data_IF_834003776725
#
_entry.id   IF_834003776725
#
_cell.length_a   1.000
_cell.length_b   1.000
_cell.length_c   1.000
_cell.angle_alpha   90.00
_cell.angle_beta   90.00
_cell.angle_gamma   90.00
#
_symmetry.space_group_name_H-M   'P 1'
#
loop_
_entity.id
_entity.type
_entity.pdbx_description
1 polymer ?
#
# COMPACT_ATOMS: atom_id res chain seq x y z
N UNK A 1 -51.04 -10.88 18.19
CA UNK A 1 -50.17 -9.93 18.68
C UNK A 1 -48.93 -10.76 18.37
N UNK A 2 -48.15 -10.59 17.56
CA UNK A 2 -46.90 -11.03 16.83
C UNK A 2 -45.54 -10.10 17.14
N UNK A 3 -45.00 -11.01 18.10
CA UNK A 3 -43.90 -9.87 18.20
C UNK A 3 -42.66 -10.84 17.46
N UNK A 4 -42.21 -9.95 16.19
CA UNK A 4 -41.49 -10.08 15.22
C UNK A 4 -39.66 -10.34 16.02
N UNK A 5 -39.33 -11.03 16.75
CA UNK A 5 -37.98 -10.81 17.27
C UNK A 5 -36.80 -10.21 16.16
N UNK A 6 -36.78 -9.46 16.01
CA UNK A 6 -35.83 -8.41 15.06
C UNK A 6 -34.29 -9.15 15.83
N UNK A 7 -33.76 -10.04 14.99
CA UNK A 7 -32.68 -10.32 14.95
C UNK A 7 -31.73 -9.73 14.67
N UNK A 8 -31.17 -9.04 15.81
CA UNK A 8 -30.04 -8.11 15.72
C UNK A 8 -28.93 -8.77 14.79
N UNK A 9 -28.66 -7.98 13.73
CA UNK A 9 -27.65 -8.96 12.60
C UNK A 9 -26.37 -9.34 13.41
N UNK A 10 -25.68 -8.10 14.16
CA UNK A 10 -24.45 -7.76 14.85
C UNK A 10 -24.20 -9.04 15.89
N UNK A 11 -25.13 -9.78 16.50
CA UNK A 11 -24.90 -10.68 17.29
C UNK A 11 -25.04 -12.00 16.55
N UNK A 12 -25.52 -11.99 15.36
CA UNK A 12 -25.37 -13.46 14.53
C UNK A 12 -24.40 -13.69 14.06
N UNK A 13 -23.48 -12.40 13.65
CA UNK A 13 -21.79 -11.84 13.14
C UNK A 13 -21.46 -12.53 14.13
N UNK A 14 -21.44 -12.51 15.40
CA UNK A 14 -20.23 -12.55 16.83
C UNK A 14 -20.39 -14.12 16.89
N UNK A 15 -21.52 -14.29 16.99
CA UNK A 15 -21.70 -15.86 17.13
C UNK A 15 -20.91 -16.94 15.71
N UNK A 16 -20.79 -16.45 14.70
CA UNK A 16 -20.20 -17.08 13.54
C UNK A 16 -18.98 -16.43 13.68
N UNK A 17 -18.25 -16.08 13.70
CA UNK A 17 -17.40 -15.40 13.88
C UNK A 17 -16.12 -16.47 15.30
N UNK A 18 -17.45 -16.50 16.65
CA UNK A 18 -16.65 -17.55 17.05
C UNK A 18 -17.29 -18.96 16.92
N UNK A 19 -17.62 -19.17 16.21
CA UNK A 19 -17.35 -20.85 15.24
C UNK A 19 -16.97 -21.08 14.93
N UNK A 20 -16.39 -20.45 13.32
CA UNK A 20 -15.15 -20.26 12.94
C UNK A 20 -13.86 -20.23 13.50
N UNK A 21 -13.92 -19.63 14.90
CA UNK A 21 -11.81 -19.29 15.66
C UNK A 21 -12.02 -21.13 16.59
N UNK A 22 -13.65 -21.24 16.54
CA UNK A 22 -13.16 -22.98 17.34
C UNK A 22 -13.05 -23.75 16.58
N UNK A 23 -13.81 -23.80 15.21
CA UNK A 23 -12.88 -24.69 14.23
C UNK A 23 -11.39 -24.66 13.95
N UNK A 24 -11.28 -23.18 13.72
CA UNK A 24 -10.06 -22.98 13.44
C UNK A 24 -8.82 -23.84 14.52
N UNK A 25 -9.20 -23.20 15.43
CA UNK A 25 -8.87 -23.92 17.51
C UNK A 25 -8.27 -25.34 17.15
N UNK A 26 -9.08 -26.04 16.44
CA UNK A 26 -9.00 -27.51 16.36
C UNK A 26 -8.31 -28.51 15.11
N UNK A 27 -7.39 -27.14 14.60
CA UNK A 27 -6.69 -27.66 13.49
C UNK A 27 -5.25 -27.99 14.39
N UNK A 28 -4.84 -28.82 13.83
CA UNK A 28 -2.99 -29.13 15.19
C UNK A 28 -2.23 -29.13 14.15
N UNK A 29 -1.89 -28.71 13.29
CA UNK A 29 -1.23 -28.19 12.18
C UNK A 29 -0.99 -26.84 12.29
N UNK A 30 0.33 -26.34 12.70
CA UNK A 30 0.38 -24.82 13.35
C UNK A 30 0.44 -24.03 11.60
N UNK A 31 1.14 -24.55 10.68
CA UNK A 31 1.06 -23.90 9.62
C UNK A 31 0.11 -23.91 8.84
N UNK A 32 -0.69 -24.82 8.62
CA UNK A 32 -2.12 -25.14 8.50
C UNK A 32 -3.38 -24.09 9.02
N UNK A 33 -2.50 -23.92 10.22
CA UNK A 33 -4.27 -23.29 10.96
C UNK A 33 -3.50 -21.67 11.10
N UNK A 34 -2.02 -21.25 10.53
CA UNK A 34 -1.94 -20.33 10.38
C UNK A 34 -2.22 -19.47 8.94
N UNK A 35 -2.13 -20.74 7.84
CA UNK A 35 -2.99 -20.13 6.35
C UNK A 35 -4.39 -19.83 6.58
N UNK A 36 -5.38 -20.89 7.48
CA UNK A 36 -6.48 -20.73 7.41
C UNK A 36 -7.08 -19.07 8.05
N UNK A 37 -6.04 -19.05 9.30
CA UNK A 37 -6.46 -17.51 9.79
C UNK A 37 -6.30 -16.80 8.86
N UNK A 38 -4.93 -16.58 8.07
CA UNK A 38 -4.52 -15.09 7.41
C UNK A 38 -5.80 -14.96 6.19
N UNK A 39 -5.80 -16.13 5.64
CA UNK A 39 -6.97 -16.01 4.34
C UNK A 39 -8.36 -15.84 4.90
N UNK A 40 -8.94 -15.87 6.32
CA UNK A 40 -9.48 -15.95 6.86
C UNK A 40 -10.03 -14.17 7.22
N UNK A 41 -8.95 -13.46 7.55
CA UNK A 41 -8.50 -12.63 8.06
C UNK A 41 -8.97 -11.38 6.42
N UNK A 42 -8.16 -11.92 5.70
CA UNK A 42 -8.45 -10.99 4.19
C UNK A 42 -9.45 -11.23 4.05
N UNK A 43 -10.51 -12.13 3.79
CA UNK A 43 -11.69 -12.40 3.18
C UNK A 43 -12.55 -11.29 4.66
N UNK A 44 -12.59 -11.71 5.63
CA UNK A 44 -13.32 -10.76 7.06
C UNK A 44 -13.39 -9.21 6.66
N UNK A 45 -11.86 -8.96 6.70
CA UNK A 45 -11.14 -7.31 6.08
C UNK A 45 -12.19 -6.94 4.83
N UNK A 46 -12.72 -7.55 4.37
CA UNK A 46 -13.73 -7.16 2.85
C UNK A 46 -15.32 -6.34 3.61
N UNK A 47 -15.37 -7.24 4.52
CA UNK A 47 -17.01 -6.59 5.38
C UNK A 47 -16.97 -6.71 6.82
N UNK A 48 -15.68 -6.41 7.47
CA UNK A 48 -15.97 -6.38 8.88
C UNK A 48 -14.52 -5.29 9.20
N UNK A 49 -15.04 -4.48 9.72
CA UNK A 49 -14.25 -3.57 10.25
C UNK A 49 -12.90 -4.18 11.41
N UNK A 50 -11.94 -2.97 11.13
CA UNK A 50 -10.05 -3.42 11.27
C UNK A 50 -10.17 -3.62 13.08
N UNK A 51 -11.27 -3.15 13.77
CA UNK A 51 -11.29 -3.08 15.07
C UNK A 51 -11.65 -4.60 15.72
N UNK A 52 -12.57 -5.28 15.27
CA UNK A 52 -13.18 -6.68 16.05
C UNK A 52 -12.27 -7.61 15.08
N UNK A 53 -11.65 -7.54 13.24
CA UNK A 53 -10.22 -8.44 13.53
C UNK A 53 -9.66 -8.52 14.24
N UNK A 54 -9.08 -7.58 14.82
CA UNK A 54 -7.81 -7.45 15.72
C UNK A 54 -8.22 -8.28 17.41
N UNK A 55 -9.92 -7.87 17.90
CA UNK A 55 -10.19 -8.82 18.80
C UNK A 55 -10.26 -9.87 18.55
N UNK A 56 -10.56 -10.77 16.80
CA UNK A 56 -10.78 -12.14 17.55
C UNK A 56 -9.39 -13.13 16.68
N UNK A 57 -8.34 -11.85 15.86
CA UNK A 57 -7.09 -12.89 15.34
C UNK A 57 -6.01 -11.76 16.22
N UNK A 58 -5.26 -13.19 17.02
CA UNK A 58 -3.59 -12.53 17.61
C UNK A 58 -2.62 -12.20 15.94
N UNK A 59 -2.07 -11.31 15.78
CA UNK A 59 -1.18 -11.09 15.17
C UNK A 59 0.07 -11.80 15.51
N UNK A 60 0.24 -12.55 16.53
CA UNK A 60 1.66 -14.11 16.44
C UNK A 60 1.25 -14.93 15.52
N UNK A 61 -0.17 -15.40 15.49
CA UNK A 61 -0.51 -16.19 14.84
C UNK A 61 -0.21 -16.28 13.46
N UNK A 62 -0.37 -15.12 13.25
CA UNK A 62 -0.24 -14.77 11.51
C UNK A 62 0.84 -14.65 10.62
N UNK A 63 2.26 -14.60 11.52
CA UNK A 63 3.25 -14.16 11.28
C UNK A 63 4.01 -15.84 10.79
N UNK A 64 3.04 -16.99 10.95
CA UNK A 64 3.92 -17.98 10.67
C UNK A 64 3.03 -18.61 9.33
N UNK A 65 2.11 -17.78 9.02
CA UNK A 65 1.82 -18.52 7.75
C UNK A 65 2.67 -18.16 6.33
N UNK A 66 2.45 -18.49 5.48
CA UNK A 66 3.21 -18.42 4.37
C UNK A 66 2.46 -17.34 3.60
N UNK A 67 1.00 -17.32 3.47
CA UNK A 67 0.28 -16.38 2.67
C UNK A 67 0.62 -14.96 3.50
N UNK A 68 0.50 -15.21 4.60
CA UNK A 68 0.87 -14.31 5.26
C UNK A 68 2.59 -13.25 5.18
N UNK A 69 3.39 -13.61 4.78
CA UNK A 69 4.72 -13.32 4.73
C UNK A 69 5.15 -13.26 2.99
N UNK A 70 4.36 -13.76 2.53
CA UNK A 70 4.41 -13.05 0.83
C UNK A 70 3.32 -11.79 0.73
N UNK A 71 2.44 -11.67 1.53
CA UNK A 71 1.39 -10.29 0.76
C UNK A 71 2.32 -9.11 1.87
N UNK A 72 3.18 -9.30 2.96
CA UNK A 72 3.98 -8.39 3.41
C UNK A 72 5.04 -8.59 2.87
N UNK A 73 5.83 -9.56 2.16
CA UNK A 73 7.17 -8.92 1.30
C UNK A 73 6.38 -8.14 0.33
N UNK A 74 5.26 -8.58 -0.41
CA UNK A 74 5.28 -8.04 -2.03
C UNK A 74 4.47 -6.19 -1.23
N UNK A 75 3.78 -5.87 -0.21
CA UNK A 75 3.74 -4.97 0.18
C UNK A 75 4.74 -3.98 0.80
N UNK A 76 5.95 -4.98 1.31
CA UNK A 76 7.16 -4.14 1.71
C UNK A 76 7.69 -3.83 0.19
N UNK A 77 8.19 -4.53 -0.92
CA UNK A 77 8.49 -4.12 -2.24
C UNK A 77 8.16 -3.45 -2.85
N UNK A 78 6.81 -3.21 -2.64
CA UNK A 78 5.78 -2.37 -3.42
C UNK A 78 6.13 -0.87 -2.51
N UNK A 79 5.62 -0.39 -1.31
CA UNK A 79 6.23 0.19 -0.40
C UNK A 79 7.84 0.75 -0.67
N UNK A 80 8.63 0.15 -0.73
CA UNK A 80 10.03 0.79 -1.08
C UNK A 80 10.12 1.05 -2.51
N UNK A 81 9.62 0.51 -3.81
CA UNK A 81 9.08 1.43 -4.80
C UNK A 81 9.04 2.71 -4.75
N UNK A 82 7.84 2.86 -3.86
CA UNK A 82 6.81 3.83 -3.92
C UNK A 82 7.72 5.21 -3.32
N UNK A 83 8.28 4.23 -1.83
CA UNK A 83 9.13 5.28 -1.16
C UNK A 83 10.48 6.10 -2.28
N UNK A 84 11.39 5.25 -2.74
CA UNK A 84 11.87 5.59 -3.60
C UNK A 84 11.90 6.75 -4.58
N UNK A 85 10.70 6.05 -5.13
CA UNK A 85 10.26 7.48 -6.38
C UNK A 85 9.86 8.96 -5.16
N UNK A 86 9.17 8.85 -4.76
CA UNK A 86 8.40 9.92 -3.88
C UNK A 86 10.11 11.00 -3.31
N UNK A 87 10.70 9.85 -2.63
CA UNK A 87 12.33 10.55 -2.55
C UNK A 87 12.94 11.33 -3.65
N UNK A 88 12.70 10.49 -4.58
CA UNK A 88 13.37 11.43 -6.03
C UNK A 88 12.73 12.33 -6.75
N UNK A 89 11.39 12.63 -6.86
CA UNK A 89 10.78 13.60 -6.89
C UNK A 89 10.90 14.74 -6.24
N UNK A 90 10.80 14.45 -4.45
CA UNK A 90 11.09 15.71 -3.76
C UNK A 90 12.26 15.92 -3.92
N UNK A 91 14.08 15.02 -3.90
CA UNK A 91 14.89 15.29 -4.29
C UNK A 91 14.70 16.48 -5.57
N UNK A 92 14.39 16.18 -6.55
CA UNK A 92 14.29 16.81 -7.99
C UNK A 92 13.51 17.88 -7.79
N UNK A 93 12.75 18.42 -7.37
CA UNK A 93 11.62 19.45 -7.18
C UNK A 93 12.74 20.60 -6.19
N UNK A 94 13.48 19.90 -4.97
CA UNK A 94 14.06 20.99 -4.33
C UNK A 94 15.01 21.37 -5.31
N UNK A 95 15.72 20.76 -6.20
CA UNK A 95 16.64 21.31 -7.05
C UNK A 95 16.19 22.01 -8.16
N UNK A 96 15.31 21.86 -9.00
CA UNK A 96 14.41 22.88 -9.36
C UNK A 96 14.13 23.61 -8.91
N UNK A 97 13.56 24.01 -8.01
CA UNK A 97 13.38 25.36 -7.07
C UNK A 97 14.09 26.34 -7.01
N UNK A 98 15.28 25.74 -6.52
CA UNK A 98 16.53 26.28 -5.93
C UNK A 98 17.49 26.20 -7.67
N UNK A 99 17.45 25.75 -8.52
CA UNK A 99 17.89 26.10 -9.57
C UNK A 99 17.50 27.45 -10.60
N UNK A 100 16.14 27.00 -11.02
CA UNK A 100 15.45 27.60 -11.86
C UNK A 100 13.99 28.35 -11.50
N UNK A 101 13.91 28.18 -10.40
CA UNK A 101 12.67 29.00 -9.70
C UNK A 101 11.43 27.90 -9.45
N UNK A 102 10.22 28.28 -9.87
CA UNK A 102 8.88 28.12 -10.27
C UNK A 102 8.74 27.48 -11.03
N UNK A 103 8.07 26.02 -11.26
CA UNK A 103 7.97 25.76 -12.86
C UNK A 103 6.45 25.43 -12.89
N UNK A 104 5.63 25.78 -13.85
CA UNK A 104 4.67 25.34 -14.51
C UNK A 104 3.68 24.11 -14.09
N UNK A 105 2.58 24.29 -13.59
CA UNK A 105 2.08 22.56 -12.88
C UNK A 105 1.88 22.05 -14.00
N UNK A 106 1.83 21.98 -15.35
CA UNK A 106 2.04 21.30 -16.55
C UNK A 106 3.46 20.41 -16.52
N UNK A 107 4.24 21.09 -16.11
CA UNK A 107 5.57 20.38 -16.29
C UNK A 107 5.97 19.54 -15.20
N UNK A 108 5.28 19.86 -13.76
CA UNK A 108 5.09 19.43 -12.46
C UNK A 108 4.35 18.12 -12.28
N UNK A 109 3.41 17.73 -13.28
CA UNK A 109 2.57 16.93 -14.02
C UNK A 109 3.25 15.71 -14.64
N UNK A 110 4.26 16.10 -16.05
CA UNK A 110 5.26 15.35 -16.39
C UNK A 110 6.23 14.78 -15.20
N UNK A 111 6.93 15.97 -14.90
CA UNK A 111 7.96 14.83 -13.77
C UNK A 111 7.65 13.99 -13.11
N UNK A 112 6.30 14.23 -12.45
CA UNK A 112 5.64 12.80 -11.34
C UNK A 112 5.18 11.99 -12.20
N UNK A 113 5.12 11.79 -13.68
CA UNK A 113 5.13 10.42 -15.12
C UNK A 113 6.41 9.89 -14.59
N UNK A 114 7.50 10.14 -14.40
CA UNK A 114 8.69 10.12 -14.31
C UNK A 114 9.36 8.49 -13.77
N UNK A 115 10.12 7.77 -14.28
CA UNK A 115 10.65 6.56 -13.51
C UNK A 115 11.54 7.60 -12.37
N UNK A 116 12.07 6.13 -11.60
CA UNK A 116 13.05 6.51 -10.64
C UNK A 116 14.71 7.12 -11.12
N UNK A 117 15.16 6.51 -12.45
CA UNK A 117 16.18 6.05 -13.48
C UNK A 117 15.65 7.70 -13.79
N UNK A 118 14.83 7.82 -14.64
CA UNK A 118 14.45 9.44 -15.58
C UNK A 118 14.70 10.09 -14.49
N UNK A 119 14.36 10.30 -13.07
CA UNK A 119 14.30 11.04 -12.44
C UNK A 119 15.81 11.72 -11.59
N UNK A 120 16.78 10.07 -11.70
CA UNK A 120 18.05 10.70 -11.14
C UNK A 120 18.79 11.02 -12.40
N UNK A 121 18.58 10.81 -13.93
CA UNK A 121 18.98 11.40 -14.98
C UNK A 121 18.61 13.00 -15.16
N UNK A 122 17.65 12.81 -14.68
CA UNK A 122 16.89 14.56 -14.07
C UNK A 122 17.59 15.34 -13.59
N UNK A 123 17.54 14.51 -12.13
CA UNK A 123 18.58 15.77 -11.42
C UNK A 123 20.26 15.79 -11.55
N UNK A 124 21.05 14.73 -12.65
CA UNK A 124 21.93 15.77 -13.10
C UNK A 124 22.00 15.92 -13.96
N UNK A 125 21.23 16.36 -14.71
CA UNK A 125 21.03 17.06 -16.07
C UNK A 125 20.34 18.64 -15.57
N UNK A 126 20.25 18.89 -13.77
CA UNK A 126 19.56 19.79 -13.73
C UNK A 126 21.18 20.97 -13.34
N UNK A 127 22.04 20.05 -13.08
CA UNK A 127 23.30 20.92 -12.54
C UNK A 127 23.95 22.26 -13.95
N UNK A 128 23.41 22.06 -14.88
CA UNK A 128 23.93 22.59 -16.21
C UNK A 128 22.41 22.85 -16.54
N UNK A 129 21.54 23.21 -16.15
CA UNK A 129 20.43 24.39 -16.32
C UNK A 129 20.40 25.16 -15.84
N UNK A 130 20.34 26.17 -17.17
CA UNK A 130 20.06 27.55 -16.62
C UNK A 130 18.63 28.38 -16.91
N UNK A 131 18.04 27.47 -17.10
CA UNK A 131 16.92 28.31 -17.65
C UNK A 131 15.31 27.23 -17.69
N UNK A 132 14.30 27.23 -17.58
CA UNK A 132 13.14 26.38 -18.18
C UNK A 132 12.96 25.71 -19.18
N UNK A 133 13.65 26.63 -20.01
CA UNK A 133 13.95 25.89 -21.35
C UNK A 133 14.81 24.93 -21.65
N UNK A 134 15.58 24.76 -20.38
CA UNK A 134 16.20 23.96 -20.38
C UNK A 134 15.56 22.45 -19.97
N UNK A 135 14.73 22.54 -19.23
CA UNK A 135 13.77 21.72 -18.40
C UNK A 135 13.12 20.96 -19.33
N UNK A 136 12.21 21.99 -20.22
CA UNK A 136 11.64 21.86 -21.60
C UNK A 136 12.01 21.01 -22.74
N UNK A 137 12.83 21.43 -22.98
CA UNK A 137 13.39 20.83 -24.21
C UNK A 137 14.44 19.23 -23.63
N UNK A 138 14.79 19.09 -22.17
CA UNK A 138 14.91 18.04 -21.94
C UNK A 138 13.83 16.80 -21.61
N UNK A 139 12.64 17.71 -21.04
CA UNK A 139 11.45 16.84 -21.51
C UNK A 139 10.59 16.67 -23.02
N UNK A 140 10.80 17.08 -23.84
CA UNK A 140 10.41 16.83 -24.77
C UNK A 140 11.45 15.87 -25.76
N UNK A 141 12.91 15.78 -25.42
CA UNK A 141 13.62 14.99 -26.15
C UNK A 141 13.14 13.21 -25.61
N UNK A 142 12.42 13.19 -24.45
CA UNK A 142 12.53 12.20 -23.90
C UNK A 142 11.05 11.32 -24.24
N UNK A 143 10.22 12.10 -24.67
CA UNK A 143 8.65 11.42 -25.53
C UNK A 143 8.74 11.27 -26.90
N UNK A 144 10.25 11.67 -27.86
CA UNK A 144 10.26 11.03 -29.19
C UNK A 144 10.59 9.95 -29.12
#
# INVERSE_FOLDING_TARGET
>A
LCKVFARNPVSDIGARCQQIATRIATIEEPTQKADVIACTQVLAGLRFEKALLRQLFRKETMRESVIYQEIREDGLEEGLKEGRKNEALSFVNRLLTRRIGAIAPEISEQIQTLSVEELEDLGEALLDFSSTSDLTNWLSDRQS
#
